data_IF_310193745682
#
_entry.id   IF_310193745682
#
_cell.length_a   1.000
_cell.length_b   1.000
_cell.length_c   1.000
_cell.angle_alpha   90.00
_cell.angle_beta   90.00
_cell.angle_gamma   90.00
#
_symmetry.space_group_name_H-M   'P 1'
#
loop_
_entity.id
_entity.type
_entity.pdbx_description
1 polymer ?
#
# COMPACT_ATOMS: atom_id res chain seq x y z
N UNK A 1 14.30 -40.66 4.58
CA UNK A 1 13.62 -40.01 5.53
C UNK A 1 12.35 -40.37 5.63
N UNK A 2 11.56 -40.53 6.20
CA UNK A 2 10.38 -40.67 6.38
C UNK A 2 9.21 -39.66 6.14
N UNK A 3 7.91 -39.89 5.72
CA UNK A 3 7.24 -38.95 5.44
C UNK A 3 6.77 -38.48 7.02
N UNK A 4 6.86 -36.91 6.64
CA UNK A 4 6.57 -36.48 8.05
C UNK A 4 4.80 -36.37 7.68
N UNK A 5 4.34 -36.74 8.85
CA UNK A 5 2.99 -37.02 9.27
C UNK A 5 2.16 -35.42 9.49
N UNK A 6 0.98 -34.37 9.14
CA UNK A 6 0.46 -33.51 9.34
C UNK A 6 0.62 -33.06 11.22
N UNK A 7 0.42 -34.30 12.07
CA UNK A 7 1.00 -33.86 13.33
C UNK A 7 1.88 -33.31 14.21
N UNK A 8 3.41 -34.52 13.04
CA UNK A 8 4.36 -33.77 13.12
C UNK A 8 4.86 -32.37 12.34
N UNK A 9 4.54 -32.26 11.89
CA UNK A 9 4.21 -30.79 11.06
C UNK A 9 4.56 -29.43 11.43
N UNK A 10 3.12 -30.09 12.52
CA UNK A 10 2.27 -28.81 13.41
C UNK A 10 3.22 -28.25 14.52
N UNK A 11 3.71 -29.81 15.18
CA UNK A 11 5.01 -29.59 16.54
C UNK A 11 6.10 -28.42 15.82
N UNK A 12 6.53 -28.85 14.51
CA UNK A 12 7.63 -28.55 13.73
C UNK A 12 7.38 -27.15 13.71
N UNK A 13 6.63 -26.44 13.46
CA UNK A 13 6.26 -24.96 13.39
C UNK A 13 6.02 -24.63 14.64
N UNK A 14 5.14 -25.21 15.39
CA UNK A 14 5.05 -24.57 16.90
C UNK A 14 6.51 -24.32 17.41
N UNK A 15 7.27 -25.49 17.10
CA UNK A 15 8.60 -25.48 17.81
C UNK A 15 9.57 -24.33 17.08
N UNK A 16 9.22 -23.90 15.51
CA UNK A 16 10.30 -22.93 15.00
C UNK A 16 9.20 -21.76 15.64
N UNK A 17 8.57 -21.36 15.18
CA UNK A 17 8.24 -20.38 16.36
C UNK A 17 8.81 -20.12 17.30
N UNK A 18 8.45 -20.65 18.43
CA UNK A 18 9.24 -20.48 19.52
C UNK A 18 10.67 -20.13 19.22
N UNK A 19 11.35 -21.09 18.59
CA UNK A 19 12.90 -20.99 18.14
C UNK A 19 12.85 -19.17 17.67
N UNK A 20 12.13 -18.58 16.55
CA UNK A 20 12.11 -17.21 15.95
C UNK A 20 12.08 -16.63 17.23
N UNK A 21 11.16 -16.57 18.14
CA UNK A 21 10.46 -15.73 19.20
C UNK A 21 11.96 -15.70 20.06
N UNK A 22 12.65 -16.70 19.97
CA UNK A 22 13.82 -16.72 21.21
C UNK A 22 15.23 -16.07 20.34
N UNK A 23 14.59 -14.99 19.19
CA UNK A 23 16.31 -15.24 17.77
C UNK A 23 16.94 -15.99 17.41
N UNK A 24 16.39 -17.28 17.43
CA UNK A 24 17.22 -18.24 16.85
C UNK A 24 16.81 -18.83 15.31
N UNK A 25 16.91 -17.27 13.84
CA UNK A 25 16.05 -17.46 13.01
C UNK A 25 16.94 -18.51 12.11
N UNK A 26 17.91 -19.11 12.51
CA UNK A 26 18.27 -20.07 11.54
C UNK A 26 18.08 -21.47 11.66
N UNK A 27 17.70 -21.84 12.93
CA UNK A 27 17.21 -23.35 13.41
C UNK A 27 15.36 -22.95 13.73
N UNK A 28 14.92 -21.78 13.26
CA UNK A 28 13.74 -21.77 13.04
C UNK A 28 13.19 -21.98 11.31
N UNK A 29 14.13 -21.33 10.77
CA UNK A 29 14.41 -21.49 9.62
C UNK A 29 15.08 -22.80 8.87
N UNK A 30 15.55 -23.98 9.42
CA UNK A 30 15.66 -25.39 9.19
C UNK A 30 14.48 -26.08 9.04
N UNK A 31 13.56 -25.67 10.22
CA UNK A 31 12.18 -26.14 10.99
C UNK A 31 11.13 -26.14 9.57
N UNK A 32 11.19 -25.15 9.16
CA UNK A 32 10.45 -24.64 8.39
C UNK A 32 10.64 -25.19 6.69
N UNK A 33 12.00 -25.38 6.70
CA UNK A 33 12.28 -26.22 5.63
C UNK A 33 11.94 -27.05 5.93
N UNK A 34 12.09 -27.75 6.36
CA UNK A 34 11.50 -29.26 6.69
C UNK A 34 9.99 -29.21 6.46
N UNK A 35 9.40 -28.53 6.63
CA UNK A 35 7.93 -28.48 6.22
C UNK A 35 7.25 -28.39 5.00
N UNK A 36 8.48 -27.43 4.40
CA UNK A 36 7.99 -27.25 2.90
C UNK A 36 8.87 -28.10 2.04
N UNK A 37 9.30 -28.96 2.18
CA UNK A 37 9.95 -30.19 1.64
C UNK A 37 8.83 -31.19 1.36
N UNK A 38 7.90 -31.23 2.49
CA UNK A 38 6.97 -32.31 2.44
C UNK A 38 5.77 -31.71 1.56
N UNK A 39 5.39 -32.20 0.66
CA UNK A 39 4.16 -32.22 -0.68
C UNK A 39 3.14 -32.66 -0.43
N UNK A 40 2.77 -33.36 0.46
CA UNK A 40 1.62 -34.42 0.76
C UNK A 40 0.80 -33.20 2.04
N UNK A 41 1.39 -31.73 2.42
CA UNK A 41 0.94 -31.00 3.70
C UNK A 41 -0.02 -30.55 3.04
N UNK A 42 -1.30 -30.13 4.25
CA UNK A 42 -2.81 -29.00 3.52
C UNK A 42 -1.83 -27.37 3.29
N UNK A 43 -2.73 -27.18 2.29
CA UNK A 43 -1.97 -25.35 1.98
C UNK A 43 -2.09 -24.54 2.75
N UNK A 44 -2.85 -24.74 4.45
CA UNK A 44 -2.08 -24.04 5.71
C UNK A 44 -1.24 -24.20 6.43
N UNK A 45 -0.65 -25.24 6.43
CA UNK A 45 0.68 -25.76 6.76
C UNK A 45 1.85 -25.50 6.18
N UNK A 46 1.93 -25.39 4.82
CA UNK A 46 2.82 -24.45 3.92
C UNK A 46 2.54 -23.54 3.92
N UNK A 47 1.30 -22.51 4.00
CA UNK A 47 0.92 -20.96 4.02
C UNK A 47 1.99 -20.78 5.33
N UNK A 48 1.41 -21.44 6.41
CA UNK A 48 2.23 -20.59 7.86
C UNK A 48 4.05 -20.74 7.48
N UNK A 49 4.19 -22.36 7.40
CA UNK A 49 5.28 -22.15 6.63
C UNK A 49 6.39 -21.30 6.16
N UNK A 50 5.55 -21.08 4.80
CA UNK A 50 6.54 -19.87 3.76
C UNK A 50 6.21 -18.44 4.87
N UNK A 51 5.13 -18.14 5.36
CA UNK A 51 5.62 -17.14 5.80
C UNK A 51 6.09 -16.53 7.51
N UNK A 52 6.19 -17.73 7.65
CA UNK A 52 6.95 -17.57 9.24
C UNK A 52 8.55 -17.28 9.05
N UNK A 53 8.60 -18.33 7.94
CA UNK A 53 10.29 -18.52 6.78
C UNK A 53 10.59 -16.73 6.56
N UNK A 54 10.05 -16.40 5.81
CA UNK A 54 10.14 -14.64 5.37
C UNK A 54 10.29 -13.78 6.46
N UNK A 55 9.20 -13.94 7.81
CA UNK A 55 9.62 -13.27 8.45
C UNK A 55 11.08 -13.60 9.42
N UNK A 56 11.34 -14.92 9.37
CA UNK A 56 12.43 -15.31 10.02
C UNK A 56 13.90 -14.86 9.36
N UNK A 57 13.87 -15.24 8.15
CA UNK A 57 14.95 -14.44 7.18
C UNK A 57 15.10 -13.14 7.03
N UNK A 58 14.08 -12.05 7.52
CA UNK A 58 14.47 -10.88 7.93
C UNK A 58 14.64 -10.65 9.45
N UNK A 59 14.71 -11.72 10.42
CA UNK A 59 14.73 -11.34 12.07
C UNK A 59 13.84 -10.88 12.74
N UNK A 60 12.60 -10.73 11.98
CA UNK A 60 11.29 -10.80 12.90
C UNK A 60 11.24 -11.38 13.70
N UNK A 61 10.43 -11.18 14.49
CA UNK A 61 9.27 -12.37 15.26
C UNK A 61 7.99 -12.78 14.56
N UNK A 62 7.73 -13.71 15.02
CA UNK A 62 6.21 -14.27 14.78
C UNK A 62 5.33 -13.43 15.85
N UNK A 63 4.55 -12.37 15.74
CA UNK A 63 3.74 -11.69 16.84
C UNK A 63 2.77 -12.74 17.36
N UNK A 64 2.29 -12.73 18.49
CA UNK A 64 1.98 -13.31 19.25
C UNK A 64 -0.12 -13.42 18.48
N UNK A 65 -0.13 -11.88 18.32
CA UNK A 65 -1.32 -11.97 17.42
C UNK A 65 -1.80 -12.05 16.32
N UNK A 66 -0.30 -12.79 15.67
CA UNK A 66 -0.48 -13.29 14.27
C UNK A 66 -0.50 -14.45 14.83
N UNK A 67 -1.94 -14.89 13.72
CA UNK A 67 -1.75 -15.97 13.55
C UNK A 67 -2.69 -16.69 12.56
N UNK A 68 -2.61 -18.39 11.89
CA UNK A 68 -3.29 -19.15 10.91
C UNK A 68 -4.53 -19.55 11.48
N UNK A 69 -5.47 -18.53 12.60
CA UNK A 69 -6.58 -19.40 12.86
C UNK A 69 -7.47 -20.29 11.75
N UNK A 70 -8.17 -21.06 12.07
CA UNK A 70 -9.40 -21.17 10.91
C UNK A 70 -10.49 -20.67 10.89
N UNK A 71 -10.38 -19.07 11.08
CA UNK A 71 -10.89 -18.01 11.37
C UNK A 71 -10.66 -17.42 9.88
N UNK A 72 -9.25 -17.18 9.92
CA UNK A 72 -8.24 -16.10 9.27
C UNK A 72 -8.41 -16.99 7.93
N UNK A 73 -8.19 -17.88 7.64
CA UNK A 73 -8.72 -19.15 6.59
C UNK A 73 -10.27 -18.96 6.49
N UNK A 74 -10.60 -19.16 6.60
CA UNK A 74 -12.53 -18.42 6.26
C UNK A 74 -12.95 -17.42 5.53
N UNK A 75 -11.83 -16.27 6.41
CA UNK A 75 -12.11 -14.52 5.93
C UNK A 75 -11.06 -15.12 4.41
N UNK A 76 -10.22 -15.47 3.85
CA UNK A 76 -9.09 -15.49 2.82
C UNK A 76 -9.89 -16.23 1.97
N UNK A 77 -10.57 -17.54 2.22
CA UNK A 77 -11.54 -18.23 1.59
C UNK A 77 -12.76 -17.50 0.83
N UNK A 78 -13.38 -16.51 1.64
CA UNK A 78 -14.56 -15.46 1.38
C UNK A 78 -13.91 -14.40 0.74
N UNK A 79 -12.83 -13.73 0.74
CA UNK A 79 -11.99 -13.28 -0.29
C UNK A 79 -11.43 -13.69 -1.66
N UNK A 80 -11.47 -14.97 -1.63
CA UNK A 80 -10.78 -15.59 -2.99
C UNK A 80 -12.09 -15.70 -3.62
N UNK A 81 -13.55 -15.88 -3.10
CA UNK A 81 -14.88 -15.97 -3.95
C UNK A 81 -15.40 -14.54 -4.38
N UNK A 82 -14.98 -13.33 -3.33
CA UNK A 82 -15.13 -12.32 -3.79
C UNK A 82 -15.12 -11.73 -5.15
N UNK A 83 -13.49 -12.34 -4.73
CA UNK A 83 -12.78 -11.57 -6.36
C UNK A 83 -12.92 -12.61 -7.56
N UNK A 84 -13.33 -13.91 -7.01
CA UNK A 84 -13.72 -14.48 -8.62
C UNK A 84 -15.06 -13.72 -9.01
N UNK A 85 -16.05 -13.99 -8.02
CA UNK A 85 -17.41 -13.30 -8.20
C UNK A 85 -17.02 -11.97 -8.80
N UNK A 86 -16.65 -11.04 -8.59
CA UNK A 86 -16.53 -9.93 -9.35
C UNK A 86 -15.45 -9.71 -10.22
N UNK A 87 -15.32 -10.76 -10.58
CA UNK A 87 -14.20 -10.28 -12.03
C UNK A 87 -12.99 -9.85 -12.07
N UNK A 88 -12.48 -9.47 -10.37
CA UNK A 88 -11.38 -8.77 -10.23
C UNK A 88 -10.22 -9.55 -11.15
N UNK A 89 -8.91 -8.38 -11.39
CA UNK A 89 -7.89 -8.56 -11.86
C UNK A 89 -6.79 -7.70 -12.18
N UNK A 90 -5.81 -8.01 -12.17
CA UNK A 90 -4.39 -7.24 -11.89
C UNK A 90 -3.99 -7.39 -13.54
N UNK A 91 -3.11 -6.25 -13.01
CA UNK A 91 -2.56 -5.86 -14.58
C UNK A 91 -0.77 -5.38 -13.96
N UNK A 92 0.05 -6.39 -15.00
CA UNK A 92 1.36 -6.40 -14.67
C UNK A 92 2.20 -5.60 -15.74
N UNK A 93 2.77 -4.94 -14.95
CA UNK A 93 3.48 -3.86 -15.64
C UNK A 93 4.84 -4.39 -15.77
N UNK A 94 5.66 -4.25 -17.36
CA UNK A 94 6.66 -4.87 -17.22
C UNK A 94 8.00 -3.87 -17.02
N UNK A 95 7.77 -2.53 -16.67
CA UNK A 95 8.30 -1.07 -16.46
C UNK A 95 7.81 -0.33 -15.58
N UNK A 96 8.56 0.74 -14.96
CA UNK A 96 7.95 1.54 -14.62
C UNK A 96 8.78 2.98 -14.17
N UNK A 97 8.24 3.87 -15.02
CA UNK A 97 9.04 5.16 -14.74
C UNK A 97 8.06 6.64 -14.46
N UNK A 98 8.80 7.31 -13.42
CA UNK A 98 7.94 8.71 -12.83
C UNK A 98 7.31 9.64 -14.01
N UNK A 99 7.99 9.60 -15.36
CA UNK A 99 7.44 10.27 -16.01
C UNK A 99 6.59 9.62 -17.63
N UNK A 100 6.24 8.49 -17.20
CA UNK A 100 5.58 7.73 -17.97
C UNK A 100 4.57 7.28 -17.57
N UNK A 101 3.65 6.12 -18.00
CA UNK A 101 2.38 5.96 -17.62
C UNK A 101 2.39 5.09 -16.05
N UNK A 102 1.15 5.45 -15.22
CA UNK A 102 1.36 5.17 -13.89
C UNK A 102 0.84 3.83 -13.71
N UNK A 103 1.37 2.86 -12.63
CA UNK A 103 1.62 1.19 -12.30
C UNK A 103 -0.42 1.53 -12.46
N UNK A 104 -0.74 2.12 -12.17
CA UNK A 104 -2.34 1.25 -11.60
C UNK A 104 -3.33 1.56 -12.83
N UNK A 105 -3.36 0.85 -13.51
CA UNK A 105 -4.19 1.49 -14.77
C UNK A 105 -5.44 1.22 -14.06
N UNK A 106 -6.22 2.90 -15.18
CA UNK A 106 -7.61 3.16 -13.99
C UNK A 106 -9.16 2.78 -15.33
N UNK A 107 -9.72 2.19 -15.64
CA UNK A 107 -10.58 1.36 -16.96
C UNK A 107 -11.27 3.17 -16.85
N UNK A 108 -11.26 3.15 -17.87
CA UNK A 108 -12.63 4.23 -18.45
C UNK A 108 -13.88 4.41 -17.83
N UNK A 109 -14.33 3.37 -17.06
CA UNK A 109 -16.09 3.14 -16.76
C UNK A 109 -16.00 3.72 -15.36
N UNK A 110 -14.33 3.60 -14.77
CA UNK A 110 -14.29 4.45 -13.12
C UNK A 110 -14.59 5.53 -13.10
N UNK A 111 -14.47 6.68 -14.27
CA UNK A 111 -14.59 7.83 -14.33
C UNK A 111 -16.11 7.98 -15.25
N UNK A 112 -16.85 7.32 -15.42
CA UNK A 112 -18.08 7.90 -15.89
C UNK A 112 -19.45 8.36 -14.96
N UNK A 113 -19.97 8.91 -14.81
CA UNK A 113 -20.88 9.83 -14.02
C UNK A 113 -22.03 8.79 -13.64
N UNK A 114 -22.41 9.04 -12.22
CA UNK A 114 -22.70 8.16 -11.43
C UNK A 114 -23.81 8.54 -10.11
N UNK A 115 -24.76 8.20 -9.88
CA UNK A 115 -25.54 8.39 -7.95
C UNK A 115 -24.25 8.64 -7.25
N UNK A 116 -22.82 8.05 -7.47
CA UNK A 116 -21.98 8.15 -5.98
C UNK A 116 -20.63 9.12 -6.65
N UNK A 117 -20.61 9.57 -8.05
CA UNK A 117 -19.41 10.05 -8.62
C UNK A 117 -19.74 11.09 -9.77
N UNK A 118 -19.51 12.61 -10.00
CA UNK A 118 -19.57 13.52 -10.84
C UNK A 118 -18.71 13.95 -11.30
N UNK A 119 -18.47 14.91 -11.96
CA UNK A 119 -17.73 16.74 -12.02
C UNK A 119 -18.40 17.62 -11.67
N UNK A 120 -17.64 18.25 -11.56
CA UNK A 120 -17.61 19.39 -11.19
C UNK A 120 -17.91 20.59 -12.41
N UNK A 121 -17.90 21.81 -12.35
CA UNK A 121 -18.11 22.67 -13.93
C UNK A 121 -16.58 22.92 -14.00
N UNK A 122 -15.64 22.67 -13.65
CA UNK A 122 -14.09 22.37 -14.43
C UNK A 122 -13.76 21.31 -14.57
N UNK A 123 -14.71 20.24 -14.36
CA UNK A 123 -14.20 18.72 -15.06
C UNK A 123 -13.54 17.96 -14.12
N UNK A 124 -13.57 18.30 -12.31
CA UNK A 124 -12.75 18.14 -11.31
C UNK A 124 -13.68 17.03 -10.67
N UNK A 125 -13.41 15.77 -10.78
CA UNK A 125 -14.40 15.04 -9.87
C UNK A 125 -14.77 15.06 -8.55
N UNK A 126 -15.93 14.49 -8.07
CA UNK A 126 -16.28 14.79 -6.68
C UNK A 126 -17.41 13.26 -6.73
N UNK A 127 -16.89 12.73 -5.50
CA UNK A 127 -17.70 11.80 -4.66
C UNK A 127 -18.59 11.95 -3.79
N UNK A 128 -19.50 11.13 -3.86
CA UNK A 128 -21.04 11.24 -2.59
C UNK A 128 -20.76 10.31 -1.32
N UNK A 129 -20.29 11.39 -0.36
CA UNK A 129 -20.69 10.71 0.87
C UNK A 129 -21.55 11.47 1.69
N UNK A 130 -21.70 10.53 2.82
CA UNK A 130 -23.11 11.04 3.67
C UNK A 130 -24.07 11.72 2.96
N UNK A 131 -24.76 11.64 1.54
CA UNK A 131 -25.51 12.31 0.62
C UNK A 131 -24.92 13.39 0.03
N UNK A 132 -23.94 13.64 0.26
CA UNK A 132 -23.53 15.34 -0.40
C UNK A 132 -22.13 14.87 -1.34
N UNK A 133 -21.46 15.78 -1.87
CA UNK A 133 -20.59 15.20 -2.97
C UNK A 133 -19.42 16.00 -3.00
N UNK A 134 -18.25 15.59 -2.67
CA UNK A 134 -17.43 16.02 -1.85
C UNK A 134 -15.39 16.00 -2.53
N UNK A 135 -14.71 16.97 -2.99
CA UNK A 135 -13.42 16.78 -3.28
C UNK A 135 -12.99 15.38 -2.34
N UNK A 136 -12.40 14.69 -3.74
CA UNK A 136 -12.05 13.60 -2.68
C UNK A 136 -10.72 13.78 -3.33
N UNK A 137 -9.13 14.02 -2.56
CA UNK A 137 -7.60 14.20 -3.13
C UNK A 137 -7.48 12.84 -3.90
N UNK A 138 -7.61 11.83 -2.91
CA UNK A 138 -7.08 10.11 -3.81
C UNK A 138 -7.96 10.29 -5.12
N UNK A 139 -9.54 10.43 -5.19
CA UNK A 139 -9.71 10.29 -6.40
C UNK A 139 -9.53 11.13 -7.40
N UNK A 140 -9.41 12.34 -7.39
CA UNK A 140 -8.60 14.14 -7.98
C UNK A 140 -6.82 13.18 -8.58
N UNK A 141 -6.27 12.72 -7.55
CA UNK A 141 -4.83 12.30 -7.78
C UNK A 141 -4.87 10.92 -8.96
N UNK A 142 -5.86 10.09 -9.11
CA UNK A 142 -5.87 9.06 -9.63
C UNK A 142 -5.93 9.68 -10.93
N UNK A 143 -8.02 10.31 -10.62
CA UNK A 143 -7.89 10.73 -12.37
C UNK A 143 -6.75 11.63 -12.94
N UNK A 144 -6.33 12.37 -12.45
CA UNK A 144 -5.13 13.28 -13.02
C UNK A 144 -4.03 12.06 -13.82
N UNK A 145 -3.34 11.10 -12.72
CA UNK A 145 -2.94 10.10 -13.30
C UNK A 145 -3.25 9.20 -14.40
N UNK A 146 -4.77 8.97 -14.50
CA UNK A 146 -5.19 8.52 -15.35
C UNK A 146 -5.75 9.70 -16.59
N UNK A 147 -5.90 10.56 -17.14
CA UNK A 147 -5.61 11.88 -17.82
C UNK A 147 -4.20 11.37 -18.45
N UNK A 148 -3.39 11.51 -17.44
CA UNK A 148 -1.81 11.34 -18.27
C UNK A 148 -1.46 10.30 -18.77
N UNK A 149 -1.88 9.13 -18.44
CA UNK A 149 -1.78 7.82 -18.73
C UNK A 149 -2.57 8.38 -20.54
N UNK A 150 -3.64 8.69 -20.61
CA UNK A 150 -4.24 8.80 -22.09
C UNK A 150 -3.66 9.75 -22.97
N UNK A 151 -2.61 10.84 -22.20
CA UNK A 151 -1.41 11.94 -22.75
C UNK A 151 -0.42 11.03 -23.24
N UNK A 152 -0.08 9.73 -22.81
CA UNK A 152 1.24 9.34 -23.36
C UNK A 152 0.52 7.99 -24.26
N UNK A 153 -0.46 7.94 -24.19
CA UNK A 153 -0.75 6.54 -25.38
C UNK A 153 -1.20 7.27 -26.59
N UNK A 154 -2.18 9.19 -27.06
CA UNK A 154 -2.38 9.67 -27.85
C UNK A 154 -2.48 10.92 -27.86
N UNK A 155 -2.06 11.95 -26.98
CA UNK A 155 -1.63 12.96 -26.47
C UNK A 155 -3.01 13.52 -26.08
N UNK A 156 -3.48 12.93 -26.51
CA UNK A 156 -5.39 13.71 -25.71
C UNK A 156 -5.10 14.02 -24.18
N UNK A 157 -6.36 14.36 -23.84
CA UNK A 157 -6.19 14.77 -21.88
C UNK A 157 -4.88 15.76 -21.50
N UNK A 158 -4.49 16.20 -22.09
CA UNK A 158 -3.37 17.10 -21.82
C UNK A 158 -3.29 18.27 -20.96
N UNK A 159 -4.55 18.89 -21.54
CA UNK A 159 -5.58 20.33 -20.99
C UNK A 159 -6.37 20.18 -19.52
N UNK A 160 -6.71 19.10 -19.60
CA UNK A 160 -7.83 18.27 -18.23
C UNK A 160 -6.61 17.68 -17.21
N UNK A 161 -5.83 17.05 -17.70
CA UNK A 161 -4.22 17.03 -16.67
C UNK A 161 -3.93 18.08 -16.03
N UNK A 162 -3.26 18.85 -16.88
CA UNK A 162 -3.36 20.46 -16.08
C UNK A 162 -4.12 20.99 -15.16
N UNK A 163 -5.25 20.77 -16.07
CA UNK A 163 -6.61 21.78 -15.15
C UNK A 163 -6.54 21.20 -13.45
N UNK A 164 -6.67 19.58 -13.62
CA UNK A 164 -6.55 18.62 -12.17
C UNK A 164 -5.69 18.76 -11.66
N UNK A 165 -4.29 18.91 -12.26
CA UNK A 165 -3.12 19.21 -11.46
C UNK A 165 -3.02 20.27 -10.65
N UNK A 166 -3.59 21.44 -11.14
CA UNK A 166 -3.54 23.32 -11.06
C UNK A 166 -5.00 23.13 -9.52
N UNK A 167 -5.60 22.35 -10.29
CA UNK A 167 -6.86 22.05 -9.13
C UNK A 167 -6.46 21.35 -7.42
N UNK A 168 -5.21 20.54 -7.70
CA UNK A 168 -4.58 20.37 -6.43
C UNK A 168 -3.94 21.22 -5.79
N UNK A 169 -2.81 21.92 -6.71
CA UNK A 169 -2.48 23.31 -6.06
C UNK A 169 -3.51 24.10 -5.21
N UNK A 170 -4.61 24.20 -5.91
CA UNK A 170 -5.41 25.25 -5.09
C UNK A 170 -6.03 24.36 -3.68
N UNK A 171 -5.83 23.27 -4.01
CA UNK A 171 -6.76 22.15 -2.89
C UNK A 171 -5.43 22.08 -2.06
N UNK A 172 -4.18 22.46 -1.49
CA UNK A 172 -3.28 21.95 -0.72
C UNK A 172 -3.37 23.43 0.26
N UNK A 173 -3.91 23.72 1.84
CA UNK A 173 -3.72 24.23 2.68
C UNK A 173 -2.60 24.53 3.22
N UNK A 174 -2.19 25.71 4.44
CA UNK A 174 -1.05 26.56 4.51
C UNK A 174 -0.49 25.56 4.80
N UNK A 175 -0.45 24.48 5.78
CA UNK A 175 0.20 23.62 6.45
C UNK A 175 0.72 22.49 5.24
N UNK A 176 0.81 22.73 4.28
CA UNK A 176 1.09 21.38 3.08
C UNK A 176 -0.10 19.99 2.66
N UNK A 177 -1.26 20.34 3.56
CA UNK A 177 -2.16 19.50 3.41
C UNK A 177 -3.28 19.13 3.03
N UNK A 178 -3.15 18.03 1.65
CA UNK A 178 -4.73 17.86 0.93
C UNK A 178 -5.59 16.97 2.01
N UNK A 179 -6.45 18.14 2.61
CA UNK A 179 -7.57 17.83 3.57
C UNK A 179 -8.56 17.52 3.15
N UNK A 180 -9.66 16.58 3.88
CA UNK A 180 -11.10 15.99 3.10
C UNK A 180 -11.74 16.64 3.99
N UNK A 181 -13.20 17.06 3.45
CA UNK A 181 -14.06 18.21 4.32
C UNK A 181 -15.68 17.40 4.41
N UNK A 182 -15.20 15.78 4.75
CA UNK A 182 -16.03 14.91 4.71
C UNK A 182 -15.63 14.00 6.18
N UNK A 183 -17.00 13.70 6.70
CA UNK A 183 -16.41 12.93 7.80
C UNK A 183 -16.15 11.47 7.58
N UNK A 184 -15.58 10.85 7.87
CA UNK A 184 -15.64 9.15 7.03
C UNK A 184 -15.42 8.36 8.26
N UNK A 185 -16.52 7.30 8.25
CA UNK A 185 -16.45 6.08 9.19
C UNK A 185 -14.96 4.63 8.42
N UNK A 186 -14.57 4.59 9.14
CA UNK A 186 -13.69 3.72 9.16
C UNK A 186 -13.78 2.38 10.71
N UNK A 187 -12.78 2.03 11.12
CA UNK A 187 -12.17 1.89 12.62
C UNK A 187 -13.02 2.16 13.47
N UNK A 188 -12.61 3.86 13.36
CA UNK A 188 -12.71 4.86 14.06
C UNK A 188 -13.37 6.13 13.19
N UNK A 189 -14.11 6.72 13.52
CA UNK A 189 -14.91 8.30 12.68
C UNK A 189 -13.50 9.52 12.43
N UNK A 190 -13.08 9.62 11.47
CA UNK A 190 -12.44 10.48 11.06
C UNK A 190 -13.41 11.98 10.76
N UNK A 191 -13.33 12.94 11.69
CA UNK A 191 -13.77 13.89 11.54
C UNK A 191 -13.39 15.13 10.31
N UNK A 192 -14.11 15.91 9.96
CA UNK A 192 -13.86 16.42 8.69
C UNK A 192 -12.39 17.22 9.20
N UNK A 193 -11.54 17.93 7.77
CA UNK A 193 -10.27 18.05 8.33
C UNK A 193 -9.33 16.81 8.43
N UNK A 194 -9.45 16.04 7.96
CA UNK A 194 -8.27 14.43 8.05
C UNK A 194 -7.82 14.73 6.92
N UNK A 195 -6.85 13.88 7.06
CA UNK A 195 -5.70 14.01 5.84
C UNK A 195 -5.33 12.60 6.00
N UNK A 196 -4.77 12.20 3.92
CA UNK A 196 -4.16 10.95 4.46
C UNK A 196 -3.02 10.79 3.40
N UNK A 197 -2.36 10.03 3.77
CA UNK A 197 -0.68 9.86 3.66
C UNK A 197 -0.88 9.59 2.08
N UNK A 198 -1.70 8.69 1.46
CA UNK A 198 -1.95 8.37 -0.01
C UNK A 198 -2.24 9.61 -1.06
N UNK A 199 -2.71 10.47 -0.45
CA UNK A 199 -3.68 11.69 -1.16
C UNK A 199 -1.86 12.09 -1.18
N UNK A 200 -1.18 12.88 -0.18
CA UNK A 200 -0.11 13.15 -0.24
C UNK A 200 0.47 12.39 -1.44
N UNK A 201 0.88 11.31 -1.06
CA UNK A 201 1.96 10.71 -1.74
C UNK A 201 1.84 10.98 -3.35
N UNK A 202 0.12 10.37 -3.65
CA UNK A 202 -0.10 10.01 -5.02
C UNK A 202 -0.26 11.51 -5.61
N UNK A 203 -0.19 12.92 -4.90
CA UNK A 203 -0.13 14.46 -5.20
C UNK A 203 1.58 14.56 -5.84
N UNK A 204 2.14 14.09 -5.51
CA UNK A 204 3.96 14.31 -5.69
C UNK A 204 4.09 13.45 -7.13
N UNK A 205 3.32 12.05 -7.03
CA UNK A 205 3.54 11.72 -8.72
C UNK A 205 3.07 12.81 -9.81
N UNK A 206 1.33 12.89 -9.58
CA UNK A 206 0.89 14.07 -10.04
C UNK A 206 1.95 15.07 -10.69
N UNK A 207 2.58 15.68 -9.54
CA UNK A 207 3.23 16.88 -9.59
C UNK A 207 4.36 16.69 -10.58
N UNK A 208 5.05 15.44 -10.36
CA UNK A 208 6.42 14.95 -10.99
C UNK A 208 6.05 15.11 -12.11
N UNK A 209 5.25 14.73 -12.84
CA UNK A 209 4.81 14.84 -14.09
C UNK A 209 4.26 15.71 -14.24
N UNK A 210 3.45 16.52 -13.71
CA UNK A 210 3.33 17.69 -14.50
C UNK A 210 4.30 18.89 -14.89
N UNK A 211 5.56 19.14 -13.31
CA UNK A 211 6.51 19.66 -13.89
C UNK A 211 6.79 18.77 -15.27
N UNK A 212 7.11 17.77 -15.14
CA UNK A 212 8.17 16.83 -16.37
C UNK A 212 7.38 17.65 -17.74
N UNK A 213 6.32 17.84 -17.81
CA UNK A 213 5.32 18.54 -19.07
C UNK A 213 5.91 19.84 -19.11
N UNK A 214 5.68 20.60 -18.35
CA UNK A 214 5.85 21.99 -18.14
C UNK A 214 7.28 22.78 -17.92
N UNK A 215 7.92 22.37 -16.96
CA UNK A 215 9.22 22.44 -16.36
C UNK A 215 8.19 23.88 -15.58
N UNK A 216 7.42 23.84 -15.52
CA UNK A 216 6.69 25.16 -14.22
C UNK A 216 6.96 24.97 -12.92
N UNK A 217 7.28 25.73 -12.02
CA UNK A 217 8.20 25.42 -11.36
C UNK A 217 6.84 25.67 -10.00
N UNK A 218 5.36 25.93 -10.24
CA UNK A 218 4.04 25.84 -9.63
C UNK A 218 4.39 24.84 -8.87
N UNK A 219 4.69 23.50 -9.97
CA UNK A 219 4.28 22.61 -9.63
C UNK A 219 5.41 21.50 -8.26
N UNK A 220 6.78 22.48 -9.06
CA UNK A 220 7.84 22.02 -7.39
C UNK A 220 7.55 22.84 -6.26
N UNK A 221 7.19 24.10 -6.00
CA UNK A 221 6.17 24.39 -4.62
C UNK A 221 5.51 23.82 -4.27
N UNK A 222 4.48 23.15 -5.13
CA UNK A 222 3.47 22.66 -4.67
C UNK A 222 4.24 21.01 -4.24
N UNK A 223 4.55 20.35 -4.64
CA UNK A 223 5.43 19.30 -4.27
C UNK A 223 6.16 19.35 -2.52
N UNK A 224 7.07 20.11 -2.86
CA UNK A 224 7.57 20.98 -1.30
C UNK A 224 6.53 20.63 -0.33
N UNK A 225 5.35 21.42 -0.46
CA UNK A 225 4.35 21.77 0.47
C UNK A 225 4.01 20.76 0.84
N UNK A 226 3.83 19.71 0.01
CA UNK A 226 3.15 18.47 0.28
C UNK A 226 4.15 17.41 0.84
N UNK A 227 5.51 17.02 0.11
CA UNK A 227 6.61 16.87 1.23
C UNK A 227 6.53 17.01 2.59
N UNK A 228 6.63 17.90 2.71
CA UNK A 228 6.80 18.41 4.30
C UNK A 228 5.80 17.78 4.99
N UNK A 229 4.26 18.52 4.44
CA UNK A 229 2.83 17.56 5.06
C UNK A 229 3.43 16.36 5.31
N UNK A 230 3.80 15.82 4.26
CA UNK A 230 3.51 14.20 4.73
C UNK A 230 4.94 13.47 5.54
N UNK A 231 5.84 14.22 5.97
CA UNK A 231 6.60 13.96 6.66
C UNK A 231 6.37 14.34 8.32
N UNK A 232 5.39 14.92 8.23
CA UNK A 232 4.86 15.42 9.66
C UNK A 232 4.52 14.67 10.63
N UNK A 233 4.77 14.29 11.56
CA UNK A 233 4.76 13.54 12.58
C UNK A 233 3.01 13.50 13.16
N UNK A 234 2.18 12.09 13.01
CA UNK A 234 0.98 11.79 13.60
C UNK A 234 1.23 12.68 14.79
N UNK A 235 1.88 12.79 15.35
CA UNK A 235 1.67 13.56 17.04
C UNK A 235 1.77 14.96 16.71
N UNK A 236 2.63 15.42 15.78
CA UNK A 236 2.08 17.19 15.52
C UNK A 236 1.20 17.50 14.48
N UNK A 237 0.25 16.53 14.54
CA UNK A 237 -1.24 16.71 13.51
C UNK A 237 -1.27 16.74 12.04
N UNK A 238 0.24 15.15 11.72
CA UNK A 238 0.51 14.96 10.07
C UNK A 238 -0.10 13.52 10.07
N UNK A 239 1.20 12.83 8.99
CA UNK A 239 0.69 11.86 8.93
C UNK A 239 1.64 10.36 8.79
N UNK A 240 3.06 11.21 9.21
CA UNK A 240 3.64 10.15 9.00
C UNK A 240 3.96 9.47 11.14
N UNK A 241 4.29 8.05 10.90
CA UNK A 241 4.28 7.37 11.93
C UNK A 241 5.37 6.37 11.74
N UNK A 242 5.16 5.69 13.19
CA UNK A 242 6.14 4.32 13.00
C UNK A 242 5.25 3.01 13.27
N UNK A 243 6.05 2.14 13.44
CA UNK A 243 5.45 0.51 13.78
C UNK A 243 5.71 0.38 15.03
N UNK A 244 5.98 1.37 16.01
CA UNK A 244 5.87 1.06 17.64
C UNK A 244 4.57 0.03 17.96
N UNK A 245 3.95 0.56 17.50
CA UNK A 245 1.82 0.39 18.21
C UNK A 245 1.51 -1.62 17.80
N UNK A 246 2.69 -1.29 16.79
CA UNK A 246 2.41 -3.20 15.87
C UNK A 246 3.56 -3.95 17.09
N UNK A 247 4.59 -3.27 16.99
CA UNK A 247 5.71 -4.32 17.98
C UNK A 247 6.53 -3.25 18.29
N UNK A 248 7.08 -3.22 19.56
CA UNK A 248 8.31 -2.00 20.11
C UNK A 248 9.29 -2.24 19.85
N UNK A 249 9.67 -3.08 18.94
CA UNK A 249 11.00 -3.53 18.43
C UNK A 249 11.11 -3.04 16.55
N UNK A 250 10.33 -2.44 16.44
CA UNK A 250 9.49 -1.63 14.98
C UNK A 250 9.58 -0.67 15.31
N UNK A 251 9.51 0.20 16.60
CA UNK A 251 9.36 1.46 16.61
C UNK A 251 10.63 2.80 16.16
N UNK A 252 11.33 2.09 14.98
CA UNK A 252 12.17 2.64 14.37
C UNK A 252 11.88 3.03 13.05
N UNK A 253 11.01 1.95 12.51
CA UNK A 253 10.89 1.70 11.19
C UNK A 253 9.61 2.54 11.31
N UNK A 254 9.67 3.42 9.93
CA UNK A 254 8.57 4.71 9.59
C UNK A 254 7.40 3.78 9.00
N UNK A 255 6.24 4.58 9.53
CA UNK A 255 4.81 4.12 8.37
C UNK A 255 4.36 5.82 8.05
N UNK A 256 3.70 5.53 6.81
CA UNK A 256 2.52 7.05 6.25
C UNK A 256 1.25 6.03 6.53
N UNK A 257 0.75 6.99 7.22
CA UNK A 257 -0.98 6.75 7.48
C UNK A 257 -1.49 7.32 7.00
N UNK A 258 -2.65 5.58 5.94
CA UNK A 258 -4.15 6.00 5.06
C UNK A 258 -5.22 7.06 6.02
N UNK A 259 -4.98 6.63 7.26
CA UNK A 259 -5.98 7.04 7.99
C UNK A 259 -5.97 6.88 9.43
N UNK A 260 -5.49 8.29 10.10
CA UNK A 260 -4.97 8.66 10.81
C UNK A 260 -6.01 8.99 12.43
N UNK A 261 -5.91 7.91 13.10
CA UNK A 261 -7.44 7.53 13.82
C UNK A 261 -6.53 7.78 15.59
N UNK A 262 -6.92 7.37 16.21
CA UNK A 262 -6.47 7.15 17.82
C UNK A 262 -5.51 5.16 17.63
N UNK A 263 -6.01 4.55 17.12
CA UNK A 263 -5.14 3.49 16.69
C UNK A 263 -4.65 3.79 15.24
N UNK A 264 -3.68 3.33 15.41
CA UNK A 264 -3.28 2.88 14.07
C UNK A 264 -3.56 1.73 13.35
N UNK A 265 -3.75 1.99 11.77
CA UNK A 265 -4.22 0.90 11.00
C UNK A 265 -3.11 0.22 10.60
N UNK A 266 -2.31 0.58 9.96
CA UNK A 266 -1.09 0.05 9.26
C UNK A 266 -1.99 -0.68 7.24
N UNK A 267 -2.49 0.25 7.31
CA UNK A 267 -3.28 0.30 5.74
C UNK A 267 -2.20 -0.02 4.51
N UNK A 268 -1.91 -1.08 4.02
CA UNK A 268 -0.90 -1.75 3.15
C UNK A 268 -1.25 -0.52 1.52
N UNK A 269 -2.16 -0.67 0.69
CA UNK A 269 -2.09 0.15 -0.32
C UNK A 269 -2.13 1.46 -0.54
N UNK A 270 -2.39 2.56 0.70
CA UNK A 270 -2.44 3.32 0.60
C UNK A 270 -0.68 3.74 1.61
N UNK A 271 0.18 3.04 2.18
CA UNK A 271 1.59 3.25 2.28
C UNK A 271 2.14 3.08 1.08
N UNK A 272 1.74 2.03 0.09
CA UNK A 272 2.39 1.59 -1.00
C UNK A 272 2.74 2.69 -1.89
N UNK A 273 1.23 3.27 -2.09
CA UNK A 273 0.73 3.86 -2.92
C UNK A 273 1.97 5.64 -2.60
N UNK A 274 1.52 5.94 -0.98
CA UNK A 274 2.51 6.60 -0.29
C UNK A 274 4.29 6.72 -0.76
N UNK A 275 4.82 5.20 -0.76
CA UNK A 275 6.44 5.06 -1.25
C UNK A 275 6.50 5.28 -2.38
N UNK A 276 5.45 4.90 -3.77
CA UNK A 276 5.54 5.72 -5.20
C UNK A 276 5.44 7.04 -5.16
N UNK A 277 4.73 7.58 -4.91
CA UNK A 277 4.67 9.32 -4.63
C UNK A 277 6.09 9.76 -4.25
N UNK A 278 6.43 9.56 -2.77
CA UNK A 278 8.37 9.52 -2.92
C UNK A 278 9.16 9.22 -3.74
N UNK A 279 9.23 8.24 -4.23
CA UNK A 279 9.86 7.88 -5.16
C UNK A 279 9.60 8.43 -6.48
N UNK A 280 9.10 9.07 -6.85
CA UNK A 280 8.39 9.68 -7.82
C UNK A 280 9.41 11.25 -8.18
N UNK A 281 8.26 11.75 -6.67
CA UNK A 281 9.21 12.83 -6.54
C UNK A 281 10.99 12.78 -6.13
N UNK A 282 11.49 11.55 -5.99
CA UNK A 282 12.99 11.42 -6.06
C UNK A 282 13.70 11.67 -6.81
N UNK A 283 13.22 11.67 -8.24
CA UNK A 283 13.74 11.61 -9.32
C UNK A 283 13.56 13.21 -10.13
N UNK A 284 12.82 14.03 -9.35
CA UNK A 284 13.02 15.60 -10.06
C UNK A 284 13.80 16.18 -9.57
N UNK A 285 14.59 16.01 -10.37
CA UNK A 285 16.28 17.08 -9.99
C UNK A 285 16.30 18.18 -11.15
N UNK A 286 15.83 19.36 -10.22
CA UNK A 286 16.10 21.00 -10.66
C UNK A 286 16.92 21.28 -10.08
N UNK A 287 16.91 22.63 -10.30
CA UNK A 287 18.35 23.52 -8.71
C UNK A 287 17.00 23.78 -7.60
N UNK A 288 15.87 24.36 -7.98
CA UNK A 288 15.05 24.52 -6.94
C UNK A 288 14.59 23.32 -6.15
N UNK A 289 14.87 22.00 -6.28
CA UNK A 289 14.19 21.08 -6.06
C UNK A 289 15.14 19.53 -5.16
N UNK A 290 16.32 19.76 -5.53
CA UNK A 290 17.52 18.95 -5.08
C UNK A 290 17.30 18.93 -4.06
N UNK A 291 17.41 19.71 -2.57
CA UNK A 291 16.92 19.15 -1.32
C UNK A 291 15.95 18.44 -1.43
N UNK A 292 15.02 18.47 -1.50
CA UNK A 292 13.15 17.84 -1.34
C UNK A 292 13.47 16.41 -2.24
N UNK A 293 14.07 16.21 -3.08
CA UNK A 293 14.43 15.01 -3.80
C UNK A 293 15.05 14.33 -3.18
N UNK A 294 15.99 15.06 -2.68
CA UNK A 294 17.22 13.74 -1.76
C UNK A 294 16.25 13.25 -0.30
N UNK A 295 15.59 14.62 0.05
CA UNK A 295 14.57 14.36 1.19
C UNK A 295 13.34 12.95 0.92
N UNK A 296 13.39 13.16 -0.20
CA UNK A 296 11.96 11.89 -0.77
C UNK A 296 12.87 10.76 -0.97
N UNK A 297 14.08 10.82 -1.39
CA UNK A 297 14.84 9.37 -1.90
C UNK A 297 15.13 8.73 -0.64
N UNK A 298 15.41 9.62 0.50
CA UNK A 298 15.67 8.96 2.00
C UNK A 298 14.54 8.68 2.52
N UNK A 299 13.08 9.13 2.66
CA UNK A 299 12.08 8.64 3.04
C UNK A 299 11.43 7.40 2.47
N UNK A 300 11.68 7.35 0.85
CA UNK A 300 11.10 6.22 0.00
C UNK A 300 12.19 4.80 0.62
N UNK A 301 13.60 4.92 0.19
CA UNK A 301 14.67 4.16 1.01
C UNK A 301 13.97 3.29 2.77
N UNK A 302 13.73 4.29 3.32
CA UNK A 302 13.30 3.95 5.26
C UNK A 302 11.86 3.39 5.19
N UNK A 303 10.89 3.72 4.05
CA UNK A 303 10.15 3.75 4.26
C UNK A 303 9.71 2.02 3.25
N UNK A 304 10.46 1.94 2.13
CA UNK A 304 10.39 0.05 1.68
C UNK A 304 11.11 -0.75 2.31
N UNK A 305 12.16 -0.25 3.41
CA UNK A 305 13.18 -0.75 4.33
C UNK A 305 11.58 -1.57 5.43
N UNK A 306 11.10 -0.60 5.97
CA UNK A 306 9.98 -0.05 6.85
C UNK A 306 8.49 -1.49 6.18
N UNK A 307 8.42 -1.11 4.97
CA UNK A 307 7.77 -2.86 4.27
C UNK A 307 7.96 -3.83 4.09
N UNK A 308 9.56 -4.11 4.00
CA UNK A 308 9.78 -5.12 3.94
C UNK A 308 9.43 -5.84 5.35
N UNK A 309 9.40 -5.13 6.85
CA UNK A 309 9.32 -6.21 7.87
C UNK A 309 8.04 -6.19 8.36
N UNK A 310 6.72 -5.81 7.79
CA UNK A 310 5.43 -5.81 7.34
C UNK A 310 4.99 -6.48 6.92
N UNK A 311 4.84 -6.50 5.71
CA UNK A 311 4.84 -7.35 4.48
C UNK A 311 4.29 -8.45 4.47
N UNK A 312 5.21 -9.77 5.14
CA UNK A 312 4.16 -11.21 5.42
C UNK A 312 3.38 -10.74 6.37
N UNK A 313 3.18 -10.00 7.37
CA UNK A 313 1.54 -9.86 8.10
C UNK A 313 0.27 -9.35 7.52
N UNK A 314 0.58 -9.07 6.03
CA UNK A 314 -0.60 -8.97 5.53
C UNK A 314 -1.31 -10.40 4.65
N UNK A 315 -0.60 -10.81 4.65
CA UNK A 315 -0.89 -12.70 4.50
C UNK A 315 -1.65 -13.31 6.02
N UNK A 316 -2.81 -13.87 5.20
CA UNK A 316 -4.09 -14.39 6.30
C UNK A 316 -3.96 -15.49 6.15
N UNK A 317 -2.71 -16.39 4.87
CA UNK A 317 -2.24 -18.06 4.74
C UNK A 317 -3.19 -17.76 3.75
N UNK A 318 -4.06 -18.12 2.75
CA UNK A 318 -4.68 -17.58 0.98
C UNK A 318 -5.28 -16.36 0.55
N UNK A 319 -5.13 -15.35 1.62
CA UNK A 319 -5.05 -14.04 0.86
C UNK A 319 -4.58 -12.90 1.60
N UNK A 320 -4.92 -11.69 0.85
CA UNK A 320 -4.16 -10.64 2.04
C UNK A 320 -5.62 -9.96 3.12
N UNK A 321 -4.74 -9.32 3.87
CA UNK A 321 -5.49 -8.32 5.00
C UNK A 321 -5.27 -6.82 4.25
N UNK A 322 -6.13 -5.87 4.15
CA UNK A 322 -6.30 -4.81 3.98
C UNK A 322 -5.38 -4.05 5.29
N UNK A 323 -4.86 -4.17 5.99
CA UNK A 323 -4.65 -3.58 6.65
C UNK A 323 -4.06 -4.75 8.25
N UNK A 324 -3.30 -3.94 9.05
CA UNK A 324 -2.87 -5.06 10.25
C UNK A 324 -4.14 -4.65 12.01
N UNK A 325 -4.92 -3.71 11.39
CA UNK A 325 -5.59 -3.42 12.69
C UNK A 325 -6.21 -4.30 13.65
N UNK A 326 -6.26 -5.81 13.29
CA UNK A 326 -6.32 -7.02 13.61
C UNK A 326 -5.45 -7.50 14.07
N UNK A 327 -4.18 -6.84 14.12
CA UNK A 327 -2.72 -7.61 15.46
C UNK A 327 -3.34 -6.90 16.01
N UNK A 328 -3.27 -5.32 15.88
CA UNK A 328 -3.25 -4.40 17.20
C UNK A 328 -4.25 -4.58 18.21
N UNK A 329 -5.72 -4.49 17.37
CA UNK A 329 -6.58 -4.94 18.40
C UNK A 329 -6.91 -6.25 18.90
N UNK A 330 -6.68 -7.23 18.38
CA UNK A 330 -6.51 -8.50 18.59
C UNK A 330 -7.85 -9.21 18.15
N UNK A 331 -8.35 -8.51 16.90
CA UNK A 331 -9.48 -9.24 16.68
C UNK A 331 -9.51 -9.60 14.91
N UNK A 332 -10.26 -10.24 13.85
CA UNK A 332 -10.35 -10.99 12.65
C UNK A 332 -9.97 -10.05 12.06
N UNK A 333 -8.89 -10.26 10.68
CA UNK A 333 -8.52 -9.08 9.55
C UNK A 333 -9.76 -8.86 8.50
N UNK A 334 -9.78 -7.97 8.61
CA UNK A 334 -10.30 -7.25 7.24
C UNK A 334 -9.56 -7.67 5.50
N UNK A 335 -10.32 -8.72 5.14
CA UNK A 335 -10.61 -9.21 3.85
C UNK A 335 -9.92 -7.73 3.06
N UNK A 336 -8.70 -7.58 1.73
CA UNK A 336 -8.37 -6.96 1.06
C UNK A 336 -9.95 -6.81 -0.42
N UNK A 337 -10.25 -7.69 -0.49
CA UNK A 337 -11.42 -7.87 -1.17
C UNK A 337 -10.75 -7.37 -2.43
N UNK A 338 -11.61 -6.56 -3.32
CA UNK A 338 -10.85 -6.29 -4.64
C UNK A 338 -9.50 -5.60 -4.29
N UNK A 339 -9.24 -5.09 -3.73
CA UNK A 339 -7.88 -4.49 -3.10
C UNK A 339 -6.55 -5.27 -2.91
N UNK A 340 -7.07 -6.84 -3.23
CA UNK A 340 -6.33 -7.80 -3.59
C UNK A 340 -5.36 -7.47 -5.11
N UNK A 341 -6.22 -7.13 -6.09
CA UNK A 341 -5.34 -6.97 -7.25
C UNK A 341 -4.54 -5.76 -6.87
N UNK A 342 -4.63 -5.20 -6.42
CA UNK A 342 -4.27 -3.71 -6.34
C UNK A 342 -2.42 -3.92 -5.51
N UNK A 343 -2.41 -4.79 -4.63
CA UNK A 343 -1.92 -5.37 -3.26
C UNK A 343 -0.73 -6.36 -4.22
N UNK A 344 -1.48 -6.80 -5.45
CA UNK A 344 -0.49 -7.52 -6.42
C UNK A 344 0.12 -6.38 -7.46
N UNK A 345 -0.54 -5.69 -7.76
CA UNK A 345 0.00 -4.60 -8.75
C UNK A 345 1.12 -3.75 -8.05
N UNK A 346 0.91 -3.72 -6.74
CA UNK A 346 1.42 -3.23 -6.05
C UNK A 346 3.15 -3.15 -5.67
N UNK A 347 3.12 -4.85 -5.59
CA UNK A 347 4.45 -5.95 -5.40
C UNK A 347 5.18 -5.51 -6.62
N UNK A 348 4.26 -5.50 -7.81
CA UNK A 348 4.87 -5.44 -9.42
C UNK A 348 5.78 -4.87 -9.30
N UNK A 349 5.12 -3.07 -9.01
CA UNK A 349 6.12 -1.75 -9.60
C UNK A 349 6.89 -1.88 -8.36
N UNK A 350 6.76 -2.35 -6.84
CA UNK A 350 7.98 -2.29 -6.27
C UNK A 350 9.43 -3.40 -6.85
N UNK A 351 9.14 -4.27 -7.55
CA UNK A 351 9.96 -4.97 -8.35
C UNK A 351 10.44 -4.05 -9.20
N UNK A 352 9.85 -3.85 -10.85
CA UNK A 352 10.26 -3.10 -11.44
C UNK A 352 10.97 -1.86 -10.89
N UNK A 353 10.46 -1.50 -9.92
CA UNK A 353 11.53 -0.35 -9.24
C UNK A 353 12.83 -0.65 -8.86
N UNK A 354 13.08 -1.62 -7.99
CA UNK A 354 14.24 -2.16 -7.40
C UNK A 354 15.08 -2.96 -7.71
N UNK A 355 14.43 -4.37 -8.83
CA UNK A 355 14.70 -5.44 -9.16
C UNK A 355 15.12 -6.43 -7.62
N UNK A 356 14.40 -6.06 -6.74
CA UNK A 356 14.35 -7.03 -5.54
C UNK A 356 13.49 -8.06 -6.05
N UNK A 357 13.75 -9.30 -6.24
CA UNK A 357 13.18 -10.66 -6.26
C UNK A 357 12.24 -10.78 -5.08
N UNK A 358 12.58 -10.14 -3.89
CA UNK A 358 11.58 -10.52 -2.62
C UNK A 358 10.05 -10.20 -2.92
N UNK A 359 9.79 -8.83 -3.93
CA UNK A 359 8.83 -8.46 -3.94
C UNK A 359 8.24 -8.85 -5.29
N UNK A 360 8.83 -9.89 -6.25
CA UNK A 360 8.02 -10.62 -7.43
C UNK A 360 7.81 -11.75 -6.61
N UNK A 361 8.53 -12.78 -5.80
CA UNK A 361 8.19 -13.54 -4.90
C UNK A 361 6.94 -13.53 -3.94
N UNK A 362 6.92 -12.04 -3.57
CA UNK A 362 5.42 -12.03 -2.82
C UNK A 362 4.25 -12.03 -3.96
N UNK A 363 4.06 -11.13 -4.57
CA UNK A 363 3.73 -11.01 -5.93
C UNK A 363 3.15 -12.31 -6.41
N UNK A 364 4.00 -13.12 -6.82
CA UNK A 364 4.06 -14.35 -7.29
C UNK A 364 2.99 -15.18 -6.13
N UNK A 365 3.46 -15.37 -5.07
CA UNK A 365 2.38 -16.36 -3.82
C UNK A 365 1.26 -15.70 -3.90
N UNK A 366 1.16 -14.17 -4.06
CA UNK A 366 -0.03 -13.74 -3.52
C UNK A 366 -1.32 -14.50 -5.08
N UNK A 367 -0.94 -13.65 -6.12
CA UNK A 367 -0.63 -14.38 -7.61
C UNK A 367 -1.49 -15.61 -7.55
N UNK A 368 -0.96 -16.47 -6.78
CA UNK A 368 -1.24 -18.08 -6.56
C UNK A 368 -2.47 -18.85 -5.98
N UNK A 369 -2.79 -17.57 -5.22
CA UNK A 369 -4.27 -17.42 -4.16
C UNK A 369 -5.37 -17.15 -4.99
N UNK A 370 -5.22 -16.83 -6.26
CA UNK A 370 -6.50 -16.10 -7.04
C UNK A 370 -6.41 -16.86 -8.45
N UNK A 371 -5.38 -17.30 -9.02
CA UNK A 371 -5.13 -17.98 -9.81
C UNK A 371 -6.02 -19.51 -9.72
N UNK A 372 -6.71 -19.65 -10.62
CA UNK A 372 -7.60 -21.26 -11.04
C UNK A 372 -7.09 -22.23 -11.14
#
# INVERSE_FOLDING_TARGET
>A
MGEVSENEAQNILKNSRRLQNQKKYSKAIEGYNIVLENKNMSKSIINEAKICKLLAERKVPVLNKYSFLPEYMNIGKSGVDYYKSNKCNYTLYGEYNPVKKYFNYQPDWAYLESPSFKYDKNGIPMVKYNGKFYYNAVTICQYALYLYDGYIDTGANKDKFLNTADFLIKSIKKDGSLRYEFKFGYYECLNEGWASSMSQGQALSVFTRAHHLTKDSKYINAGQRVLKYLLTPVSEGGVMDNLGALDKSLEDKIFFQQYVGKTSTYTLNGYIFTLIGLYDWSSVHCPQNIYYSNVAKRYWNKGLLSLKYILPYYDIGNFTSYDLYHIIKNGPPSSSDFYHCIHIEEMNVLYNITGDEYYKDIRNMWMSYVKN
#
